data_IF_200117113504
#
_entry.id   IF_200117113504
#
_cell.length_a   1.000
_cell.length_b   1.000
_cell.length_c   1.000
_cell.angle_alpha   90.00
_cell.angle_beta   90.00
_cell.angle_gamma   90.00
#
_symmetry.space_group_name_H-M   'P 1'
#
loop_
_entity.id
_entity.type
_entity.pdbx_description
1 polymer ?
#
# COMPACT_ATOMS: atom_id res chain seq x y z
N UNK A 1 -29.69 -5.80 -20.51
CA UNK A 1 -29.41 -7.17 -19.56
C UNK A 1 -28.82 -8.58 -20.15
N UNK A 2 -27.92 -9.14 -19.47
CA UNK A 2 -27.27 -10.66 -19.85
C UNK A 2 -28.15 -11.88 -19.35
N UNK A 3 -28.30 -12.66 -20.62
CA UNK A 3 -28.71 -13.82 -20.25
C UNK A 3 -28.96 -14.87 -19.10
N UNK A 4 -29.83 -15.60 -18.76
CA UNK A 4 -29.46 -16.28 -17.09
C UNK A 4 -28.60 -17.12 -17.42
N UNK A 5 -27.96 -17.90 -18.08
CA UNK A 5 -27.10 -18.64 -18.55
C UNK A 5 -25.31 -18.12 -18.16
N UNK A 6 -25.36 -17.10 -18.83
CA UNK A 6 -24.37 -16.31 -19.18
C UNK A 6 -24.01 -15.59 -17.17
N UNK A 7 -25.13 -15.17 -17.20
CA UNK A 7 -24.84 -14.48 -15.72
C UNK A 7 -24.79 -15.71 -14.77
N UNK A 8 -25.36 -16.84 -14.49
CA UNK A 8 -24.58 -18.04 -13.88
C UNK A 8 -23.44 -18.06 -14.09
N UNK A 9 -23.05 -18.58 -15.09
CA UNK A 9 -21.46 -18.62 -15.82
C UNK A 9 -20.42 -17.86 -14.90
N UNK A 10 -20.51 -16.48 -15.13
CA UNK A 10 -20.09 -15.83 -14.56
C UNK A 10 -19.88 -15.38 -13.27
N UNK A 11 -21.37 -15.87 -12.40
CA UNK A 11 -21.22 -15.85 -10.96
C UNK A 11 -20.66 -17.10 -10.48
N UNK A 12 -20.38 -17.85 -10.95
CA UNK A 12 -19.57 -18.89 -10.87
C UNK A 12 -17.99 -19.04 -10.77
N UNK A 13 -17.27 -18.15 -11.70
CA UNK A 13 -16.55 -18.03 -12.16
C UNK A 13 -16.15 -17.03 -10.63
N UNK A 14 -16.41 -15.83 -10.97
CA UNK A 14 -16.09 -15.41 -9.83
C UNK A 14 -15.90 -15.93 -8.34
N UNK A 15 -17.53 -16.20 -7.88
CA UNK A 15 -17.29 -16.70 -6.85
C UNK A 15 -16.30 -17.70 -6.46
N UNK A 16 -15.85 -18.66 -7.15
CA UNK A 16 -14.60 -19.55 -7.50
C UNK A 16 -13.48 -19.01 -7.14
N UNK A 17 -13.36 -17.65 -7.88
CA UNK A 17 -11.96 -16.75 -7.87
C UNK A 17 -11.67 -16.11 -6.45
N UNK A 18 -12.71 -16.18 -6.09
CA UNK A 18 -13.01 -15.10 -4.55
C UNK A 18 -13.05 -16.05 -3.60
N UNK A 19 -12.86 -17.28 -3.64
CA UNK A 19 -13.45 -18.14 -2.71
C UNK A 19 -14.52 -18.45 -1.89
N UNK A 20 -15.29 -18.27 -2.72
CA UNK A 20 -16.86 -18.62 -1.99
C UNK A 20 -17.80 -19.13 -3.16
N UNK A 21 -17.32 -20.29 -3.48
CA UNK A 21 -17.68 -21.36 -3.85
C UNK A 21 -18.43 -22.22 -3.56
N UNK A 22 -18.13 -22.73 -2.33
CA UNK A 22 -18.46 -23.92 -1.71
C UNK A 22 -19.00 -23.28 -0.31
N UNK A 23 -19.29 -21.67 -0.32
CA UNK A 23 -20.55 -21.30 0.45
C UNK A 23 -21.99 -21.08 -0.39
N UNK A 24 -21.89 -21.11 -1.47
CA UNK A 24 -23.10 -20.56 -2.35
C UNK A 24 -24.34 -20.80 -2.32
N UNK A 25 -24.74 -21.96 -1.19
CA UNK A 25 -25.80 -22.16 -0.83
C UNK A 25 -25.85 -21.44 0.61
N UNK A 26 -24.66 -20.63 0.96
CA UNK A 26 -25.43 -20.18 2.81
C UNK A 26 -25.90 -19.07 2.30
N UNK A 27 -26.56 -18.55 3.66
CA UNK A 27 -27.02 -17.00 4.02
C UNK A 27 -26.43 -16.46 3.93
N UNK A 28 -26.71 -15.17 2.83
CA UNK A 28 -25.29 -14.12 3.14
C UNK A 28 -25.21 -13.42 4.18
N UNK A 29 -26.30 -13.88 5.31
CA UNK A 29 -25.96 -13.06 6.88
C UNK A 29 -25.09 -13.64 7.63
N UNK A 30 -25.16 -14.73 6.98
CA UNK A 30 -24.17 -15.77 8.16
C UNK A 30 -22.39 -15.75 7.42
N UNK A 31 -22.24 -14.69 6.67
CA UNK A 31 -20.81 -14.86 6.52
C UNK A 31 -20.16 -13.91 7.14
N UNK A 32 -18.82 -13.56 7.21
CA UNK A 32 -18.13 -12.81 8.21
C UNK A 32 -17.72 -12.03 7.09
N UNK A 33 -17.27 -10.57 7.90
CA UNK A 33 -17.27 -9.37 6.83
C UNK A 33 -16.80 -9.31 5.80
N UNK A 34 -15.45 -10.03 5.66
CA UNK A 34 -14.49 -9.84 4.38
C UNK A 34 -15.29 -11.07 3.68
N UNK A 35 -15.92 -12.08 3.83
CA UNK A 35 -16.77 -12.59 2.60
C UNK A 35 -17.71 -12.03 2.26
N UNK A 36 -18.34 -11.27 2.67
CA UNK A 36 -19.24 -10.32 2.17
C UNK A 36 -19.04 -9.44 1.63
N UNK A 37 -17.84 -8.79 1.50
CA UNK A 37 -17.16 -7.48 0.73
C UNK A 37 -16.78 -8.45 -0.27
N UNK A 38 -16.29 -9.65 -0.10
CA UNK A 38 -15.82 -10.52 -1.56
C UNK A 38 -16.82 -10.85 -2.35
N UNK A 39 -18.17 -11.20 -1.78
CA UNK A 39 -19.34 -11.63 -2.64
C UNK A 39 -20.21 -10.41 -2.95
N UNK A 40 -19.96 -9.19 -2.50
CA UNK A 40 -20.24 -7.66 -3.34
C UNK A 40 -19.03 -7.74 -4.11
N UNK A 41 -18.15 -7.86 -4.20
CA UNK A 41 -17.12 -7.55 -5.25
C UNK A 41 -17.90 -8.47 -6.68
N UNK A 42 -17.99 -9.63 -6.65
CA UNK A 42 -18.03 -10.78 -7.22
C UNK A 42 -19.72 -10.19 -7.50
N UNK A 43 -20.84 -10.18 -7.28
CA UNK A 43 -21.83 -9.12 -7.77
C UNK A 43 -22.26 -8.37 -8.63
N UNK A 44 -20.66 -6.81 -8.18
CA UNK A 44 -20.37 -6.50 -9.26
C UNK A 44 -19.62 -6.63 -10.19
N UNK A 45 -19.12 -7.66 -10.35
CA UNK A 45 -18.45 -8.15 -11.82
C UNK A 45 -19.27 -8.65 -12.64
N UNK A 46 -20.35 -9.65 -12.29
CA UNK A 46 -21.51 -10.19 -13.14
C UNK A 46 -22.12 -9.63 -14.75
N UNK A 47 -22.04 -8.45 -14.54
CA UNK A 47 -22.14 -7.65 -16.13
C UNK A 47 -21.15 -7.62 -16.73
N UNK A 48 -19.67 -7.65 -16.03
CA UNK A 48 -18.60 -7.62 -16.59
C UNK A 48 -18.34 -5.68 -16.84
N UNK A 49 -18.56 -4.77 -16.14
CA UNK A 49 -18.55 -3.59 -15.86
C UNK A 49 -17.26 -3.27 -17.02
N UNK A 50 -17.45 -2.11 -17.18
CA UNK A 50 -15.95 -1.23 -17.74
C UNK A 50 -15.35 -0.71 -16.58
N UNK A 51 -16.41 0.03 -15.66
CA UNK A 51 -15.64 0.96 -14.37
C UNK A 51 -16.65 0.05 -13.24
N UNK A 52 -14.94 -0.31 -12.36
CA UNK A 52 -15.97 -0.86 -11.23
C UNK A 52 -15.47 0.61 -10.01
N UNK A 53 -16.56 0.31 -9.21
CA UNK A 53 -16.50 1.22 -8.26
C UNK A 53 -16.40 0.56 -6.68
N UNK A 54 -15.10 0.80 -5.98
CA UNK A 54 -15.15 -0.07 -4.68
C UNK A 54 -14.57 1.23 -3.56
N UNK A 55 -15.82 0.75 -2.82
CA UNK A 55 -15.37 1.82 -1.44
C UNK A 55 -14.82 0.83 -0.29
N UNK A 56 -13.68 1.04 0.10
CA UNK A 56 -12.78 0.01 1.58
C UNK A 56 -12.79 -1.33 0.77
N UNK A 57 -12.46 -1.62 0.11
CA UNK A 57 -12.50 -3.34 -0.52
C UNK A 57 -12.42 -3.99 0.33
N UNK A 58 -11.22 -3.67 1.06
CA UNK A 58 -10.69 -5.08 1.68
C UNK A 58 -10.78 -4.57 3.61
N UNK A 59 -10.98 -3.19 3.80
CA UNK A 59 -11.26 -2.94 5.37
C UNK A 59 -12.12 -4.27 5.67
N UNK A 60 -11.31 -4.07 7.06
CA UNK A 60 -11.39 -5.27 8.28
C UNK A 60 -11.53 -6.62 7.82
N UNK A 61 -10.70 -6.85 6.54
CA UNK A 61 -10.35 -8.10 6.27
C UNK A 61 -8.48 -8.71 7.15
N UNK A 62 -8.59 -10.02 7.03
CA UNK A 62 -7.09 -10.49 7.17
C UNK A 62 -6.29 -10.31 5.99
N UNK A 63 -4.83 -10.55 6.68
CA UNK A 63 -3.88 -10.06 5.67
C UNK A 63 -3.81 -11.14 4.91
N UNK A 64 -4.27 -12.30 4.91
CA UNK A 64 -4.10 -13.25 3.60
C UNK A 64 -5.28 -13.37 2.48
N UNK A 65 -6.85 -13.06 3.49
CA UNK A 65 -8.03 -12.38 2.79
C UNK A 65 -7.25 -10.90 1.73
N UNK A 66 -7.20 -10.52 2.35
CA UNK A 66 -6.84 -9.03 1.72
C UNK A 66 -5.50 -9.05 0.55
N UNK A 67 -4.70 -9.44 0.64
CA UNK A 67 -3.55 -10.15 -0.48
C UNK A 67 -4.18 -10.73 -1.94
N UNK A 68 -5.12 -11.78 -1.19
CA UNK A 68 -5.89 -12.58 -2.49
C UNK A 68 -6.95 -12.03 -2.73
N UNK A 69 -7.37 -10.97 -2.47
CA UNK A 69 -8.12 -9.80 -3.22
C UNK A 69 -7.66 -8.71 -3.82
N UNK A 70 -6.69 -8.39 -3.65
CA UNK A 70 -5.80 -7.62 -4.27
C UNK A 70 -5.13 -8.21 -5.82
N UNK A 71 -4.46 -9.61 -5.10
CA UNK A 71 -4.54 -10.31 -6.73
C UNK A 71 -5.52 -10.29 -7.73
N UNK A 72 -6.89 -11.02 -7.13
CA UNK A 72 -7.87 -10.95 -8.52
C UNK A 72 -8.39 -9.34 -8.47
N UNK A 73 -7.88 -8.24 -7.84
CA UNK A 73 -8.35 -6.70 -8.47
C UNK A 73 -7.20 -6.09 -9.45
N UNK A 74 -6.12 -7.13 -9.23
CA UNK A 74 -5.14 -6.80 -10.32
C UNK A 74 -5.94 -7.72 -11.80
N UNK A 75 -6.07 -9.17 -11.56
CA UNK A 75 -6.39 -9.45 -12.68
C UNK A 75 -7.65 -9.01 -13.33
N UNK A 76 -8.32 -8.50 -12.79
CA UNK A 76 -9.32 -7.69 -13.23
C UNK A 76 -9.58 -6.76 -14.28
N UNK A 77 -8.58 -6.04 -13.28
CA UNK A 77 -8.11 -4.53 -14.06
C UNK A 77 -6.88 -4.86 -15.37
N UNK A 78 -6.12 -5.98 -15.36
CA UNK A 78 -5.48 -6.53 -16.38
C UNK A 78 -6.62 -6.93 -17.50
N UNK A 79 -7.82 -7.63 -17.58
CA UNK A 79 -8.39 -7.70 -18.01
C UNK A 79 -9.63 -6.93 -18.86
N UNK A 80 -9.19 -5.15 -18.41
CA UNK A 80 -9.78 -4.38 -18.88
C UNK A 80 -10.66 -3.45 -18.31
N UNK A 81 -10.84 -3.61 -17.07
CA UNK A 81 -12.07 -3.18 -16.10
C UNK A 81 -10.98 -2.22 -15.52
N UNK A 82 -11.63 -1.06 -15.83
CA UNK A 82 -11.21 0.09 -14.83
C UNK A 82 -11.56 0.40 -13.54
N UNK A 83 -10.68 0.49 -12.36
CA UNK A 83 -11.10 0.50 -11.18
C UNK A 83 -10.94 1.50 -10.32
N UNK A 84 -11.30 2.23 -9.53
CA UNK A 84 -11.15 3.11 -8.88
C UNK A 84 -11.97 2.89 -7.34
N UNK A 85 -10.65 2.93 -6.41
CA UNK A 85 -11.23 2.96 -5.02
C UNK A 85 -11.10 3.64 -4.01
N UNK A 86 -11.61 3.66 -2.90
CA UNK A 86 -11.35 4.46 -1.88
C UNK A 86 -10.43 3.53 -0.86
N UNK A 87 -9.75 4.09 -0.18
CA UNK A 87 -9.03 3.67 0.86
C UNK A 87 -8.11 4.24 1.77
N UNK A 88 -8.30 3.76 2.96
CA UNK A 88 -7.63 4.46 4.27
C UNK A 88 -5.95 3.47 4.15
N UNK A 89 -6.30 2.33 3.80
CA UNK A 89 -5.04 1.71 3.62
C UNK A 89 -4.09 2.20 2.33
N UNK A 90 -2.76 2.88 3.07
CA UNK A 90 -2.04 3.60 2.12
C UNK A 90 -1.47 2.07 1.27
N UNK A 91 -0.67 0.90 1.89
CA UNK A 91 -0.46 -0.17 1.66
C UNK A 91 -1.24 -0.77 0.17
N UNK A 92 -2.13 -0.46 0.58
CA UNK A 92 -3.49 -1.12 -1.00
C UNK A 92 -3.31 -0.01 -1.97
N UNK A 93 -3.44 1.17 -1.54
CA UNK A 93 -3.03 2.19 -2.70
C UNK A 93 -1.92 2.26 -3.17
N UNK A 94 -0.57 1.54 -2.83
CA UNK A 94 0.39 1.56 -3.29
C UNK A 94 0.76 0.15 -3.97
N UNK A 95 0.25 -0.85 -3.56
CA UNK A 95 -0.18 -2.24 -4.06
C UNK A 95 -1.03 -2.16 -5.50
N UNK A 96 -2.36 -1.16 -5.72
CA UNK A 96 -3.11 -1.70 -6.68
C UNK A 96 -3.09 -0.62 -7.42
N UNK A 97 -2.78 0.67 -7.64
CA UNK A 97 -2.93 1.98 -7.64
C UNK A 97 -1.68 2.65 -8.60
N UNK A 98 -2.21 3.02 -9.72
CA UNK A 98 -1.61 3.58 -10.55
C UNK A 98 -1.34 5.05 -10.65
N UNK A 99 -2.63 5.72 -10.33
CA UNK A 99 -2.82 6.74 -10.02
C UNK A 99 -3.41 7.24 -8.51
N UNK A 100 -3.11 8.26 -8.05
CA UNK A 100 -3.73 8.32 -6.25
C UNK A 100 -3.99 9.35 -6.87
N UNK A 101 -5.53 9.91 -5.67
CA UNK A 101 -6.01 11.01 -5.15
C UNK A 101 -5.96 11.39 -3.50
N UNK A 102 -5.34 12.29 -3.04
CA UNK A 102 -5.07 12.58 -1.87
C UNK A 102 -6.44 13.21 -1.74
N UNK A 103 -7.67 12.90 -0.59
CA UNK A 103 -8.22 14.00 0.46
C UNK A 103 -8.24 14.27 1.26
N UNK A 104 -8.40 15.56 1.63
CA UNK A 104 -8.44 16.15 2.79
C UNK A 104 -9.56 17.08 2.91
N UNK A 105 -10.48 17.11 3.89
CA UNK A 105 -11.55 17.85 4.58
C UNK A 105 -12.74 18.05 3.31
N UNK A 106 -13.00 17.03 2.63
CA UNK A 106 -13.36 17.05 1.26
C UNK A 106 -12.71 17.61 -0.14
N UNK A 107 -11.83 18.10 -0.17
CA UNK A 107 -10.94 19.04 -1.36
C UNK A 107 -9.51 17.84 -1.70
N UNK A 108 -9.53 17.53 -2.88
CA UNK A 108 -8.29 16.89 -3.25
C UNK A 108 -7.21 17.65 -3.04
N UNK A 109 -6.49 17.63 -2.57
CA UNK A 109 -5.06 18.52 -1.85
C UNK A 109 -4.04 18.09 -3.04
N UNK A 110 -4.06 16.34 -3.25
CA UNK A 110 -2.75 16.06 -4.59
C UNK A 110 -3.79 15.06 -5.36
N UNK A 111 -3.00 15.06 -6.44
CA UNK A 111 -3.34 14.19 -7.68
C UNK A 111 -2.58 13.78 -8.55
N UNK A 112 -2.12 12.70 -8.73
CA UNK A 112 -1.31 12.35 -9.87
C UNK A 112 -0.79 10.60 -10.15
N UNK A 113 0.15 10.63 -11.17
CA UNK A 113 0.87 9.14 -10.96
C UNK A 113 1.24 8.85 -10.10
N UNK A 114 1.21 7.80 -8.92
CA UNK A 114 1.88 7.16 -7.69
C UNK A 114 3.56 7.53 -8.09
N UNK A 115 3.85 6.97 -9.03
CA UNK A 115 5.96 7.57 -9.23
C UNK A 115 6.05 9.05 -9.05
N UNK A 116 4.98 9.78 -9.81
CA UNK A 116 5.52 11.17 -9.66
C UNK A 116 5.07 11.73 -8.22
N UNK A 117 4.27 11.35 -7.37
CA UNK A 117 3.80 11.64 -6.43
C UNK A 117 4.85 11.40 -5.26
N UNK A 118 5.36 10.41 -5.39
CA UNK A 118 6.41 9.76 -4.66
C UNK A 118 7.51 10.04 -5.15
N UNK A 119 7.81 10.81 -6.00
CA UNK A 119 9.09 11.21 -6.47
C UNK A 119 9.28 12.73 -5.53
N UNK A 120 8.39 13.31 -5.18
CA UNK A 120 8.03 14.76 -4.34
C UNK A 120 8.77 14.43 -3.19
N UNK A 121 9.08 13.16 -2.81
CA UNK A 121 9.77 12.62 -1.20
C UNK A 121 10.92 13.12 -1.69
N UNK A 122 12.07 13.84 -1.06
CA UNK A 122 12.87 14.86 -1.06
C UNK A 122 14.30 14.01 0.32
N UNK A 123 13.41 13.06 0.79
CA UNK A 123 14.20 12.04 1.35
C UNK A 123 13.81 10.59 2.14
N UNK A 124 13.98 9.69 2.13
CA UNK A 124 13.46 8.04 2.64
C UNK A 124 14.24 7.92 4.31
N UNK A 125 13.42 7.60 5.03
CA UNK A 125 14.19 6.60 6.05
C UNK A 125 14.39 5.43 5.82
N UNK A 126 15.20 5.07 6.08
CA UNK A 126 15.37 3.36 6.30
C UNK A 126 15.81 3.31 7.70
N UNK A 127 15.53 1.94 7.72
CA UNK A 127 15.84 0.87 9.35
C UNK A 127 16.89 -0.11 8.85
N UNK A 128 18.15 -0.05 9.49
CA UNK A 128 19.41 -0.79 9.54
C UNK A 128 19.32 -1.53 10.69
N UNK A 129 19.28 -3.13 10.37
CA UNK A 129 19.35 -4.21 11.09
C UNK A 129 20.97 -4.38 11.28
N UNK A 130 21.82 -4.53 12.36
CA UNK A 130 23.37 -4.94 12.37
C UNK A 130 23.57 -6.41 12.69
N UNK A 131 24.41 -6.67 12.01
CA UNK A 131 24.93 -8.41 12.00
C UNK A 131 25.49 -8.39 13.67
N UNK A 132 25.85 -7.18 14.10
CA UNK A 132 26.81 -7.00 15.36
C UNK A 132 25.98 -6.08 16.05
N UNK A 133 26.15 -6.38 17.57
CA UNK A 133 25.44 -4.90 18.79
C UNK A 133 26.40 -3.71 18.46
N UNK A 134 26.03 -2.51 18.50
CA UNK A 134 26.67 -1.52 18.39
C UNK A 134 26.52 -0.54 19.78
N UNK A 135 28.00 -0.52 20.92
CA UNK A 135 27.55 0.06 22.28
C UNK A 135 27.24 1.21 21.99
N UNK A 136 28.29 2.36 21.15
CA UNK A 136 27.65 3.60 20.92
C UNK A 136 28.23 3.94 19.15
N UNK A 137 27.06 4.72 18.79
CA UNK A 137 26.96 5.13 16.88
C UNK A 137 28.71 6.39 17.05
N UNK A 138 29.41 5.55 16.73
CA UNK A 138 30.38 6.73 15.70
C UNK A 138 29.86 7.83 15.42
N UNK A 139 30.82 8.83 15.59
CA UNK A 139 30.17 10.21 14.70
C UNK A 139 30.80 10.23 12.83
N UNK A 140 29.15 10.21 12.36
CA UNK A 140 29.15 10.36 10.98
C UNK A 140 28.78 11.47 10.31
N UNK A 141 29.51 12.48 10.03
CA UNK A 141 28.88 14.04 10.18
C UNK A 141 27.88 13.88 8.62
N UNK A 142 28.53 13.12 7.57
CA UNK A 142 28.14 12.88 6.31
C UNK A 142 27.18 12.25 5.87
N UNK A 143 26.55 11.68 6.83
CA UNK A 143 25.04 10.61 7.55
C UNK A 143 24.15 11.59 8.41
N UNK A 144 22.83 11.41 8.13
CA UNK A 144 22.14 11.61 9.05
C UNK A 144 21.55 10.15 9.48
N UNK A 145 22.20 10.22 10.79
CA UNK A 145 21.63 8.82 11.47
C UNK A 145 22.08 8.63 12.70
N UNK A 146 20.94 7.74 13.35
CA UNK A 146 20.44 7.70 14.54
C UNK A 146 20.89 6.05 14.63
N UNK A 147 21.37 6.12 16.33
CA UNK A 147 21.08 4.66 16.87
C UNK A 147 19.89 4.83 17.77
N UNK A 148 19.29 3.59 17.43
CA UNK A 148 17.59 3.16 17.93
C UNK A 148 17.90 2.54 19.29
N UNK A 149 18.61 1.56 18.68
CA UNK A 149 18.92 0.04 20.02
C UNK A 149 20.36 -0.30 19.63
N UNK A 150 20.95 -1.09 20.15
CA UNK A 150 22.27 -1.43 19.95
C UNK A 150 22.39 -2.49 18.51
N UNK A 151 21.36 -2.95 17.87
CA UNK A 151 21.20 -3.75 16.84
C UNK A 151 20.43 -3.35 15.74
N UNK A 152 20.01 -1.62 16.04
CA UNK A 152 19.19 -0.71 15.11
C UNK A 152 19.48 0.71 14.93
N UNK A 153 19.93 0.78 13.69
CA UNK A 153 20.22 2.09 12.82
C UNK A 153 18.83 2.51 12.69
N UNK A 154 18.87 3.77 11.95
CA UNK A 154 17.81 4.99 11.14
C UNK A 154 18.97 5.73 10.57
N UNK A 155 18.44 5.61 9.77
CA UNK A 155 19.32 6.75 8.97
C UNK A 155 18.70 7.50 7.44
N UNK A 156 19.02 8.54 7.37
CA UNK A 156 17.68 9.29 6.14
C UNK A 156 18.75 9.74 5.14
N UNK A 157 18.00 8.88 4.03
CA UNK A 157 18.66 9.03 2.64
C UNK A 157 18.47 10.04 1.86
N UNK A 158 18.72 11.09 1.65
CA UNK A 158 18.63 12.09 0.52
C UNK A 158 18.40 11.98 -0.91
N UNK A 159 17.79 12.35 -1.79
CA UNK A 159 17.92 11.89 -3.16
C UNK A 159 18.74 12.09 -3.69
N UNK A 160 19.65 12.93 -3.38
CA UNK A 160 20.96 13.43 -4.23
C UNK A 160 21.93 12.55 -3.40
N UNK A 161 22.05 11.43 -2.66
CA UNK A 161 22.83 10.33 -1.84
C UNK A 161 22.54 9.26 -2.24
N UNK A 162 23.34 8.22 -2.57
CA UNK A 162 23.84 7.10 -3.28
C UNK A 162 23.49 6.05 -2.05
N UNK A 163 22.75 5.15 -1.90
CA UNK A 163 22.84 4.37 -0.55
C UNK A 163 23.90 3.63 -0.77
N UNK A 164 24.33 3.30 -1.52
CA UNK A 164 25.99 3.02 -1.46
C UNK A 164 26.97 3.51 -0.89
N UNK A 165 27.11 4.99 -0.33
CA UNK A 165 27.91 5.79 -0.07
C UNK A 165 27.48 5.70 1.00
N UNK A 166 26.27 5.63 1.54
CA UNK A 166 26.44 4.92 3.00
C UNK A 166 26.49 3.52 3.23
N UNK A 167 26.39 2.87 2.86
CA UNK A 167 27.22 1.49 2.82
C UNK A 167 28.54 1.51 3.25
N UNK A 168 29.18 2.12 2.35
CA UNK A 168 30.73 2.54 2.11
C UNK A 168 31.26 3.08 3.53
N UNK A 169 30.25 3.99 4.04
CA UNK A 169 30.78 4.83 5.37
C UNK A 169 30.37 4.17 6.40
N UNK A 170 29.51 2.91 6.49
CA UNK A 170 29.41 2.04 7.55
C UNK A 170 30.15 0.70 7.65
N UNK A 171 30.53 0.46 6.07
CA UNK A 171 31.68 -0.35 6.67
C UNK A 171 33.05 0.11 6.90
N UNK A 172 33.44 1.24 6.03
CA UNK A 172 34.47 2.44 7.08
C UNK A 172 34.57 2.02 8.56
N UNK A 173 33.52 2.06 8.97
CA UNK A 173 33.24 1.83 10.75
C UNK A 173 33.14 0.24 11.37
N UNK A 174 33.15 -0.43 10.63
CA UNK A 174 33.30 -2.06 10.68
C UNK A 174 31.88 -2.30 11.22
N UNK A 175 31.21 -1.29 10.43
CA UNK A 175 29.93 -1.78 10.73
C UNK A 175 28.56 -2.48 9.96
N UNK A 176 28.24 -3.67 10.23
CA UNK A 176 28.05 -4.77 8.97
C UNK A 176 26.18 -4.74 8.88
N UNK A 177 25.66 -4.49 7.76
CA UNK A 177 24.34 -4.29 7.94
C UNK A 177 23.54 -5.52 7.60
N UNK A 178 23.17 -6.41 8.42
CA UNK A 178 22.01 -7.38 7.82
C UNK A 178 20.84 -7.15 7.14
N UNK A 179 20.15 -5.94 6.94
CA UNK A 179 18.58 -5.61 6.80
C UNK A 179 18.88 -4.31 6.68
N UNK A 180 18.01 -4.09 5.55
CA UNK A 180 17.54 -2.30 5.02
C UNK A 180 16.01 -2.81 4.90
N UNK A 181 15.55 -1.55 5.34
CA UNK A 181 13.98 -1.76 5.22
C UNK A 181 13.64 -0.21 5.10
N UNK A 182 12.30 0.68 4.40
CA UNK A 182 12.00 1.36 4.50
C UNK A 182 11.45 1.58 5.98
N UNK A 183 11.61 2.65 6.99
CA UNK A 183 10.98 2.98 7.99
C UNK A 183 8.96 3.06 8.23
N UNK A 184 9.25 3.61 7.10
CA UNK A 184 7.35 3.54 6.93
C UNK A 184 7.58 3.87 5.79
N UNK A 185 5.61 3.73 5.16
CA UNK A 185 5.05 3.24 3.85
C UNK A 185 5.49 4.65 3.17
N UNK A 186 5.94 4.68 1.58
CA UNK A 186 6.47 5.98 1.11
C UNK A 186 5.42 6.82 1.14
N UNK A 187 3.99 6.36 0.53
CA UNK A 187 2.98 6.73 0.50
C UNK A 187 2.35 7.36 1.88
N UNK A 188 2.52 7.11 2.84
CA UNK A 188 2.34 7.57 4.23
C UNK A 188 3.13 8.54 4.49
N UNK A 189 4.79 8.59 4.24
CA UNK A 189 5.49 9.85 4.43
C UNK A 189 4.86 10.91 3.54
N UNK A 190 4.77 10.65 2.25
CA UNK A 190 3.70 11.40 1.43
C UNK A 190 2.79 12.38 2.15
N UNK A 191 1.41 11.60 2.67
CA UNK A 191 0.69 11.93 3.25
C UNK A 191 0.87 12.92 4.44
N UNK A 192 1.49 12.24 5.00
CA UNK A 192 1.87 13.17 6.53
C UNK A 192 2.00 14.88 6.02
N UNK A 193 3.32 14.68 5.13
CA UNK A 193 3.76 15.61 4.74
C UNK A 193 2.95 16.83 4.19
N UNK A 194 2.14 16.17 2.94
CA UNK A 194 0.94 17.17 2.69
C UNK A 194 0.06 17.43 3.95
N UNK A 195 -0.56 16.95 4.63
CA UNK A 195 -1.02 17.11 5.64
C UNK A 195 -0.45 18.59 6.39
N UNK A 196 0.50 18.28 6.41
CA UNK A 196 1.36 19.25 7.36
C UNK A 196 1.69 20.56 6.83
N UNK A 197 1.54 20.12 5.47
CA UNK A 197 2.15 21.81 4.81
C UNK A 197 0.81 22.47 4.73
N UNK A 198 -0.61 21.58 4.24
CA UNK A 198 -1.49 22.35 4.26
C UNK A 198 -2.42 22.81 5.86
N UNK A 199 -1.82 22.03 6.92
CA UNK A 199 -2.46 22.41 8.29
C UNK A 199 -1.58 24.04 8.83
N UNK A 200 -0.29 23.78 7.99
CA UNK A 200 0.65 25.42 8.09
C UNK A 200 -0.68 26.64 7.54
N UNK A 201 -0.83 26.46 6.35
CA UNK A 201 -1.79 27.28 5.25
C UNK A 201 -3.00 27.81 5.71
N UNK A 202 -3.76 27.02 6.89
CA UNK A 202 -4.60 27.76 7.18
C UNK A 202 -4.68 28.06 8.57
N UNK A 203 -3.89 28.25 9.46
CA UNK A 203 -4.01 29.27 10.44
C UNK A 203 -3.35 30.82 10.80
N UNK A 204 -2.90 31.29 9.22
CA UNK A 204 -2.77 32.33 8.74
C UNK A 204 -3.85 33.70 8.05
#
# INVERSE_FOLDING_TARGET
GIDRKTALGRAERYLRQLGLWERRNSISRNLSGGLKRRLMIARALVHEPKLLLLDEPTAGVDVELRRSTWDFLKEINRNGTTIVLTTHYLEEAESLCEKIAIIDKGSIVEYGHKKDLLAQLHSETFVLDLVNPLEQLPEMPSLDIRQVDPMTLEVVINRAQDANAVFKILSEHKIIVRSLRNKANRLEQLFIRLLDDNGANHDG
#
